data_IF_550919757850
#
_entry.id   IF_550919757850
#
_cell.length_a   1.000
_cell.length_b   1.000
_cell.length_c   1.000
_cell.angle_alpha   90.00
_cell.angle_beta   90.00
_cell.angle_gamma   90.00
#
_symmetry.space_group_name_H-M   'P 1'
#
loop_
_entity.id
_entity.type
_entity.pdbx_description
1 polymer ?
#
# COMPACT_ATOMS: atom_id res chain seq x y z
N UNK A 1 -56.08 70.56 -25.40
CA UNK A 1 -56.96 70.44 -23.98
C UNK A 1 -56.82 68.78 -23.41
N UNK A 2 -56.02 68.90 -22.00
CA UNK A 2 -56.47 67.66 -21.24
C UNK A 2 -55.46 65.92 -21.92
N UNK A 3 -54.41 65.75 -20.59
CA UNK A 3 -54.40 65.67 -19.83
C UNK A 3 -52.88 64.43 -19.90
N UNK A 4 -52.15 64.80 -19.04
CA UNK A 4 -51.05 63.59 -18.46
C UNK A 4 -51.94 62.58 -17.61
N UNK A 5 -51.42 61.15 -17.25
CA UNK A 5 -50.81 61.28 -15.98
C UNK A 5 -49.32 60.28 -15.94
N UNK A 6 -48.22 60.65 -15.34
CA UNK A 6 -47.26 60.39 -14.68
C UNK A 6 -47.82 58.73 -13.74
N UNK A 7 -46.91 58.03 -14.14
CA UNK A 7 -46.48 56.49 -13.41
C UNK A 7 -44.83 56.84 -12.92
N UNK A 8 -44.93 56.63 -11.36
CA UNK A 8 -43.45 56.17 -10.80
C UNK A 8 -43.21 54.66 -10.71
N UNK A 9 -42.37 53.79 -11.35
CA UNK A 9 -41.77 52.74 -11.07
C UNK A 9 -40.55 52.93 -10.88
N UNK A 10 -40.04 52.97 -9.94
CA UNK A 10 -39.56 51.83 -8.96
C UNK A 10 -38.42 51.00 -9.61
N UNK A 11 -36.96 51.18 -9.21
CA UNK A 11 -35.82 50.44 -9.15
C UNK A 11 -36.23 48.66 -9.72
N UNK A 12 -35.13 48.80 -10.36
CA UNK A 12 -34.37 47.29 -10.30
C UNK A 12 -32.85 47.87 -10.71
N UNK A 13 -31.98 47.95 -10.57
CA UNK A 13 -29.98 48.04 -10.97
C UNK A 13 -30.01 46.34 -11.37
N UNK A 14 -29.89 46.42 -12.49
CA UNK A 14 -29.53 45.09 -12.85
C UNK A 14 -28.21 45.19 -12.12
N UNK A 15 -27.66 44.33 -11.21
CA UNK A 15 -26.34 44.03 -10.85
C UNK A 15 -25.77 42.98 -11.69
N UNK A 16 -25.01 42.70 -12.17
CA UNK A 16 -24.48 41.58 -12.88
C UNK A 16 -23.96 40.58 -11.88
N UNK A 17 -24.16 39.01 -12.40
CA UNK A 17 -24.36 38.30 -11.57
C UNK A 17 -22.80 38.05 -11.36
N UNK A 18 -22.15 38.04 -10.05
CA UNK A 18 -21.26 37.95 -9.16
C UNK A 18 -20.59 36.63 -9.66
N UNK A 19 -19.22 36.60 -9.95
CA UNK A 19 -18.42 35.29 -9.68
C UNK A 19 -18.63 34.43 -8.56
N UNK A 20 -19.25 33.64 -8.68
CA UNK A 20 -19.32 32.64 -7.59
C UNK A 20 -18.12 31.27 -8.59
N UNK A 21 -17.53 32.00 -8.26
CA UNK A 21 -16.00 30.75 -8.74
C UNK A 21 -15.84 31.00 -6.89
N UNK A 22 -16.56 29.92 -6.60
CA UNK A 22 -16.52 28.50 -5.43
C UNK A 22 -15.35 27.81 -6.44
N UNK A 23 -14.56 27.77 -6.46
CA UNK A 23 -13.65 27.19 -6.43
C UNK A 23 -13.73 25.33 -5.90
N UNK A 24 -14.90 24.65 -6.62
CA UNK A 24 -15.24 23.15 -6.13
C UNK A 24 -13.90 22.17 -6.23
N UNK A 25 -12.79 22.19 -5.29
CA UNK A 25 -11.74 21.39 -5.57
C UNK A 25 -12.05 20.12 -5.61
N UNK A 26 -11.95 19.57 -7.12
CA UNK A 26 -11.83 18.93 -7.33
C UNK A 26 -11.17 17.55 -7.11
N UNK A 27 -12.26 16.81 -5.50
CA UNK A 27 -12.30 15.67 -5.29
C UNK A 27 -12.55 14.76 -6.40
N UNK A 28 -11.51 14.23 -6.56
CA UNK A 28 -11.00 13.24 -7.55
C UNK A 28 -12.14 11.82 -7.35
N UNK A 29 -12.68 11.38 -8.33
CA UNK A 29 -13.94 10.60 -7.95
C UNK A 29 -13.70 9.89 -8.22
N UNK A 30 -13.27 8.61 -7.57
CA UNK A 30 -12.66 6.95 -7.15
C UNK A 30 -13.46 6.63 -8.37
N UNK A 31 -13.00 5.84 -8.95
CA UNK A 31 -13.58 4.56 -9.94
C UNK A 31 -14.65 3.78 -8.81
N UNK A 32 -15.73 3.08 -9.19
CA UNK A 32 -16.78 3.00 -8.20
C UNK A 32 -16.17 1.09 -8.07
N UNK A 33 -15.43 0.79 -8.89
CA UNK A 33 -14.38 -0.53 -9.27
C UNK A 33 -13.34 -0.32 -8.05
N UNK A 34 -12.64 0.49 -7.80
CA UNK A 34 -11.81 0.34 -6.96
C UNK A 34 -11.70 -0.03 -5.48
N UNK A 35 -13.26 0.83 -5.17
CA UNK A 35 -13.77 0.77 -3.71
C UNK A 35 -14.27 -0.72 -3.59
N UNK A 36 -14.94 -0.98 -4.41
CA UNK A 36 -15.89 -2.31 -4.22
C UNK A 36 -14.45 -3.62 -4.23
N UNK A 37 -13.46 -3.42 -5.03
CA UNK A 37 -12.31 -4.43 -5.08
C UNK A 37 -11.71 -4.49 -3.84
N UNK A 38 -11.51 -3.08 -3.13
CA UNK A 38 -10.88 -3.63 -2.13
C UNK A 38 -11.43 -4.10 -1.04
N UNK A 39 -13.34 -3.91 -0.66
CA UNK A 39 -14.05 -4.48 0.11
C UNK A 39 -14.02 -6.08 -0.23
N UNK A 40 -13.97 -6.61 -1.57
CA UNK A 40 -13.75 -7.23 -1.89
C UNK A 40 -12.94 -8.71 -0.95
N UNK A 41 -12.19 -8.16 -1.33
CA UNK A 41 -10.43 -8.61 -0.69
C UNK A 41 -9.86 -8.34 0.39
N UNK A 42 -10.62 -7.65 1.25
CA UNK A 42 -10.41 -7.22 2.72
C UNK A 42 -11.50 -8.34 3.24
N UNK A 43 -12.56 -8.44 2.81
CA UNK A 43 -13.97 -9.26 3.08
C UNK A 43 -13.34 -10.95 2.97
N UNK A 44 -12.62 -11.37 2.20
CA UNK A 44 -11.97 -12.42 2.07
C UNK A 44 -11.14 -13.02 2.61
N UNK A 45 -10.01 -11.76 2.76
CA UNK A 45 -8.95 -12.18 3.72
C UNK A 45 -9.35 -11.90 5.32
N UNK A 46 -10.71 -11.41 5.51
CA UNK A 46 -11.16 -11.61 7.02
C UNK A 46 -11.65 -12.85 7.09
N UNK A 47 -12.38 -13.40 6.19
CA UNK A 47 -13.13 -14.64 6.18
C UNK A 47 -12.03 -15.92 6.07
N UNK A 48 -10.66 -15.82 5.47
CA UNK A 48 -9.82 -16.74 5.34
C UNK A 48 -9.42 -16.67 6.71
N UNK A 49 -8.65 -16.02 6.73
CA UNK A 49 -7.86 -15.63 8.65
C UNK A 49 -8.80 -16.01 9.46
N UNK A 50 -9.86 -15.87 10.21
CA UNK A 50 -11.15 -15.85 10.78
C UNK A 50 -12.12 -16.42 10.61
N UNK A 51 -12.36 -17.74 10.09
CA UNK A 51 -13.38 -18.41 10.01
C UNK A 51 -14.14 -18.11 11.38
N UNK A 52 -15.64 -18.17 10.95
CA UNK A 52 -16.80 -17.92 11.82
C UNK A 52 -16.70 -16.52 12.51
N UNK A 53 -16.02 -15.43 12.35
CA UNK A 53 -16.09 -13.73 12.84
C UNK A 53 -16.97 -13.06 11.87
N UNK A 54 -18.12 -13.07 11.58
CA UNK A 54 -19.22 -12.13 11.15
C UNK A 54 -19.28 -10.94 11.55
N UNK A 55 -17.86 -10.13 11.58
CA UNK A 55 -17.82 -8.81 11.48
C UNK A 55 -18.59 -8.14 9.72
N UNK A 56 -19.31 -7.23 10.17
CA UNK A 56 -19.55 -6.48 8.64
C UNK A 56 -18.22 -5.83 8.31
N UNK A 57 -17.65 -5.99 7.51
CA UNK A 57 -16.61 -5.31 6.90
C UNK A 57 -16.99 -4.04 6.17
N UNK A 58 -16.45 -2.77 6.62
CA UNK A 58 -16.91 -1.68 6.15
C UNK A 58 -15.30 -0.68 5.30
N UNK A 59 -15.62 1.06 4.77
CA UNK A 59 -15.01 1.52 4.84
C UNK A 59 -14.13 2.22 5.96
N UNK A 60 -15.10 2.31 6.87
CA UNK A 60 -14.83 2.72 8.27
C UNK A 60 -14.27 1.50 9.43
N UNK A 61 -13.93 0.47 8.62
CA UNK A 61 -13.50 -0.30 9.90
C UNK A 61 -12.12 -0.23 9.91
N UNK A 62 -11.67 -0.56 10.94
CA UNK A 62 -10.20 -0.52 11.63
C UNK A 62 -9.50 -2.02 11.36
N UNK A 63 -8.55 -1.83 10.63
CA UNK A 63 -7.99 -3.12 10.01
C UNK A 63 -7.37 -4.10 11.52
N UNK A 64 -6.74 -3.33 12.03
CA UNK A 64 -6.39 -4.23 13.30
C UNK A 64 -7.57 -4.68 14.58
N UNK A 65 -8.51 -3.22 15.07
CA UNK A 65 -9.21 -3.09 16.25
C UNK A 65 -10.27 -4.02 15.49
N UNK A 66 -11.12 -3.57 14.48
CA UNK A 66 -12.17 -4.49 14.30
C UNK A 66 -12.61 -5.50 13.20
N UNK A 67 -11.34 -6.01 12.69
CA UNK A 67 -10.89 -6.96 11.78
C UNK A 67 -10.14 -7.87 12.01
N UNK A 68 -9.26 -6.81 13.03
CA UNK A 68 -8.19 -7.88 13.35
C UNK A 68 -6.93 -8.28 12.60
N UNK A 69 -6.93 -8.02 11.25
CA UNK A 69 -5.47 -7.81 10.81
C UNK A 69 -4.37 -7.92 11.27
N UNK A 70 -3.54 -8.65 11.78
CA UNK A 70 -2.02 -8.59 12.26
C UNK A 70 -1.18 -7.99 10.70
N UNK A 71 0.45 -7.58 11.59
CA UNK A 71 1.17 -7.09 10.62
C UNK A 71 1.53 -8.09 9.35
N UNK A 72 1.03 -9.13 9.25
CA UNK A 72 1.42 -10.00 8.65
C UNK A 72 -0.01 -10.35 7.13
N UNK A 73 -1.05 -10.18 8.16
CA UNK A 73 -2.09 -10.16 7.23
C UNK A 73 -2.40 -9.13 6.41
N UNK A 74 -1.83 -7.37 6.88
CA UNK A 74 -2.29 -6.10 6.91
C UNK A 74 -0.87 -6.32 5.37
N UNK A 75 0.24 -6.76 5.31
CA UNK A 75 1.17 -7.16 4.21
C UNK A 75 0.23 -7.51 3.12
N UNK A 76 -0.09 -8.89 3.11
CA UNK A 76 -0.84 -9.84 2.25
C UNK A 76 -2.07 -9.13 1.74
N UNK A 77 -3.29 -8.42 2.78
CA UNK A 77 -3.97 -7.34 2.01
C UNK A 77 -3.14 -6.15 0.76
N UNK A 78 -2.38 -5.72 1.29
CA UNK A 78 -2.00 -4.74 0.26
C UNK A 78 -1.46 -5.46 -1.06
N UNK A 79 -0.90 -6.57 -0.79
CA UNK A 79 -0.19 -7.24 -1.81
C UNK A 79 -1.40 -8.23 -2.81
N UNK A 80 -2.42 -8.10 -1.90
CA UNK A 80 -3.53 -9.08 -3.13
C UNK A 80 -4.23 -7.42 -4.21
N UNK A 81 -4.55 -6.73 -2.79
CA UNK A 81 -5.42 -5.05 -3.47
C UNK A 81 -4.23 -4.72 -4.62
N UNK A 82 -3.02 -4.49 -4.27
CA UNK A 82 -2.17 -3.78 -5.93
C UNK A 82 -1.99 -5.03 -6.60
N UNK A 83 -2.10 -6.43 -6.56
CA UNK A 83 -2.09 -7.49 -7.97
C UNK A 83 -3.57 -7.18 -8.41
N UNK A 84 -4.44 -7.00 -7.79
CA UNK A 84 -6.08 -7.01 -8.42
C UNK A 84 -6.22 -5.83 -9.19
N UNK A 85 -5.71 -4.57 -8.59
CA UNK A 85 -5.68 -3.42 -9.04
C UNK A 85 -4.50 -3.31 -9.90
N UNK A 86 -3.38 -4.16 -10.54
CA UNK A 86 -2.32 -3.82 -11.31
C UNK A 86 -1.66 -2.50 -10.71
N UNK A 87 -1.56 -2.24 -9.60
CA UNK A 87 -0.48 -1.26 -8.74
C UNK A 87 0.69 -1.50 -7.80
N UNK A 88 1.54 -0.68 -7.63
CA UNK A 88 2.49 -0.78 -5.92
C UNK A 88 1.85 0.11 -5.35
N UNK A 89 1.81 -0.20 -3.93
CA UNK A 89 1.00 0.57 -3.41
C UNK A 89 2.53 0.86 -2.25
N UNK A 90 2.41 2.23 -1.62
CA UNK A 90 3.64 2.62 -0.60
C UNK A 90 3.70 2.21 0.43
N UNK A 91 4.78 1.63 0.39
CA UNK A 91 5.01 0.60 2.18
C UNK A 91 4.72 1.34 3.14
N UNK A 92 4.42 2.98 3.07
CA UNK A 92 3.61 3.52 3.93
C UNK A 92 2.25 3.35 4.58
N UNK A 93 1.87 2.77 3.94
CA UNK A 93 0.17 2.28 4.26
C UNK A 93 -0.09 0.82 4.66
N UNK A 94 1.32 0.53 4.93
CA UNK A 94 1.46 -0.40 6.28
C UNK A 94 2.21 0.20 7.38
N UNK A 95 2.12 1.30 7.61
CA UNK A 95 1.93 1.77 8.70
C UNK A 95 1.19 2.53 9.21
N UNK A 96 0.88 3.24 8.31
CA UNK A 96 -0.12 5.11 8.38
C UNK A 96 -2.11 4.08 8.02
N UNK A 97 -2.10 3.09 7.33
CA UNK A 97 -3.32 2.79 7.06
C UNK A 97 -3.87 1.95 8.31
N UNK A 98 -5.16 2.74 9.15
CA UNK A 98 -5.68 2.51 9.96
C UNK A 98 -6.71 1.52 9.57
N UNK A 99 -7.60 2.14 8.22
CA UNK A 99 -8.99 2.05 8.24
C UNK A 99 -8.84 1.67 6.36
N UNK A 100 -9.92 0.69 5.86
CA UNK A 100 -10.38 0.91 4.48
C UNK A 100 -10.11 1.86 3.83
N UNK A 101 -10.91 2.92 4.31
CA UNK A 101 -11.18 4.33 3.77
C UNK A 101 -9.64 4.52 3.84
N UNK A 102 -8.32 4.95 4.52
CA UNK A 102 -6.87 5.57 4.59
C UNK A 102 -6.42 4.44 3.14
N UNK A 103 -6.33 2.73 3.15
CA UNK A 103 -5.98 2.52 2.55
C UNK A 103 -6.33 2.69 1.13
N UNK A 104 -7.89 2.89 0.51
CA UNK A 104 -8.33 3.70 -0.72
C UNK A 104 -7.47 4.86 -0.61
N UNK A 105 -7.91 6.06 0.19
CA UNK A 105 -7.22 7.10 0.03
C UNK A 105 -5.09 7.01 -0.38
N UNK A 106 -4.35 6.02 0.16
CA UNK A 106 -3.40 5.47 -0.59
C UNK A 106 -3.28 4.93 -1.55
N UNK A 107 -4.80 4.00 -2.22
CA UNK A 107 -4.67 3.31 -3.82
C UNK A 107 -5.08 4.97 -4.56
N UNK A 108 -5.48 6.01 -4.26
CA UNK A 108 -5.60 6.64 -5.06
C UNK A 108 -4.69 7.68 -5.14
N UNK A 109 -4.00 8.27 -4.47
CA UNK A 109 -2.59 8.94 -4.26
C UNK A 109 -1.34 7.86 -4.81
N UNK A 110 -1.27 6.46 -5.01
CA UNK A 110 -0.60 5.76 -5.83
C UNK A 110 -1.31 5.55 -7.14
N UNK A 111 -0.55 6.55 -7.97
CA UNK A 111 -0.89 6.63 -9.57
C UNK A 111 -0.61 5.82 -10.54
N UNK A 112 -1.00 5.67 -11.65
CA UNK A 112 -0.65 4.20 -12.47
C UNK A 112 0.97 3.89 -12.03
N UNK A 113 1.67 3.50 -11.23
CA UNK A 113 2.91 3.28 -10.50
C UNK A 113 2.29 1.55 -11.00
N UNK A 114 2.77 1.19 -12.26
CA UNK A 114 1.97 -0.42 -12.69
C UNK A 114 3.02 -1.18 -12.27
N UNK A 115 2.29 -2.34 -11.55
CA UNK A 115 3.30 -3.32 -10.39
C UNK A 115 3.54 -4.20 -11.64
N UNK A 116 4.79 -3.35 -11.79
CA UNK A 116 6.76 -4.29 -12.94
C UNK A 116 6.54 -5.89 -11.98
N UNK A 117 6.10 -6.64 -12.70
CA UNK A 117 6.27 -8.09 -12.32
C UNK A 117 7.13 -8.41 -11.81
N UNK A 118 7.85 -8.38 -10.57
CA UNK A 118 9.00 -8.84 -10.18
C UNK A 118 9.56 -10.25 -10.28
N UNK A 119 10.21 -10.33 -11.41
CA UNK A 119 10.89 -11.37 -11.53
C UNK A 119 12.14 -11.89 -10.58
N UNK A 120 11.46 -12.49 -9.63
CA UNK A 120 12.47 -13.14 -8.66
C UNK A 120 13.31 -13.74 -9.39
N UNK A 121 14.97 -13.13 -9.64
CA UNK A 121 15.83 -13.72 -10.33
C UNK A 121 16.48 -14.54 -8.94
N UNK A 122 15.77 -15.84 -8.82
CA UNK A 122 16.23 -16.83 -8.01
C UNK A 122 17.94 -16.65 -7.99
N UNK A 123 19.09 -16.27 -7.89
CA UNK A 123 20.50 -16.03 -8.04
C UNK A 123 21.03 -17.72 -7.87
N UNK A 124 21.67 -18.44 -8.85
CA UNK A 124 21.72 -19.58 -9.38
C UNK A 124 22.38 -20.59 -7.68
N UNK A 125 21.96 -21.57 -7.62
CA UNK A 125 21.71 -22.52 -6.25
C UNK A 125 23.63 -22.64 -5.91
N UNK A 126 24.06 -21.32 -4.93
CA UNK A 126 24.95 -21.50 -4.79
C UNK A 126 25.37 -23.14 -4.25
N UNK A 127 26.49 -23.75 -4.67
CA UNK A 127 25.84 -25.07 -5.05
C UNK A 127 26.35 -25.93 -3.41
N UNK A 128 26.85 -27.28 -3.40
CA UNK A 128 26.29 -27.82 -2.42
C UNK A 128 26.75 -27.47 -1.28
N UNK A 129 26.60 -27.13 0.06
CA UNK A 129 26.63 -26.62 1.27
C UNK A 129 26.94 -27.92 2.75
N UNK A 130 27.69 -28.24 3.18
CA UNK A 130 28.21 -28.82 4.65
C UNK A 130 27.00 -28.29 5.52
N UNK A 131 26.36 -29.44 6.09
CA UNK A 131 25.78 -28.78 7.26
C UNK A 131 26.83 -28.75 8.79
N UNK A 132 26.40 -27.54 9.12
CA UNK A 132 27.41 -27.50 10.66
C UNK A 132 26.71 -28.18 11.81
N UNK A 133 26.96 -29.61 11.81
CA UNK A 133 26.35 -30.41 12.67
C UNK A 133 26.55 -30.38 13.72
N UNK A 134 28.27 -29.41 14.46
CA UNK A 134 28.33 -29.46 15.76
C UNK A 134 28.03 -27.62 16.10
N UNK A 135 26.92 -26.87 15.44
CA UNK A 135 26.21 -25.93 15.92
C UNK A 135 24.80 -26.34 16.96
N UNK A 136 25.15 -25.67 17.91
CA UNK A 136 24.03 -26.21 18.94
C UNK A 136 23.05 -24.77 18.90
N UNK A 137 23.56 -23.79 18.52
CA UNK A 137 22.65 -22.38 17.95
C UNK A 137 22.14 -21.91 17.05
N UNK A 138 21.85 -20.99 16.52
CA UNK A 138 21.10 -20.38 14.90
C UNK A 138 22.45 -19.72 14.91
N UNK A 139 22.80 -18.77 16.02
CA UNK A 139 24.25 -18.03 15.77
C UNK A 139 25.13 -18.55 15.25
N UNK A 140 25.69 -19.58 15.93
CA UNK A 140 27.12 -20.48 16.05
C UNK A 140 26.68 -21.25 14.29
N UNK A 141 25.40 -21.57 13.61
CA UNK A 141 25.05 -21.75 11.86
C UNK A 141 25.40 -21.17 10.98
N UNK A 142 25.30 -19.58 11.55
CA UNK A 142 25.34 -18.37 10.88
C UNK A 142 27.05 -18.08 10.73
N UNK A 143 27.76 -17.82 11.95
CA UNK A 143 29.30 -18.06 12.12
C UNK A 143 29.99 -18.88 11.50
N UNK A 144 29.55 -20.25 11.83
CA UNK A 144 30.37 -20.69 10.81
C UNK A 144 29.58 -21.23 9.11
N UNK A 145 28.89 -20.76 9.30
CA UNK A 145 28.63 -19.93 7.44
C UNK A 145 30.03 -18.66 6.92
N UNK A 146 29.50 -17.93 7.84
CA UNK A 146 30.77 -16.33 7.53
C UNK A 146 31.69 -17.18 7.39
N UNK A 147 32.32 -18.30 8.63
CA UNK A 147 33.52 -18.53 8.32
C UNK A 147 34.28 -19.20 7.16
N UNK A 148 32.86 -19.96 6.26
CA UNK A 148 33.38 -20.62 5.26
C UNK A 148 32.87 -20.38 4.09
N UNK A 149 31.81 -20.20 3.85
CA UNK A 149 30.93 -19.41 2.73
C UNK A 149 30.51 -17.85 3.04
N UNK A 150 31.63 -17.35 3.41
CA UNK A 150 31.43 -16.05 3.51
C UNK A 150 30.87 -15.01 2.85
N UNK A 151 31.04 -15.39 1.08
CA UNK A 151 30.87 -14.31 -0.04
C UNK A 151 29.23 -15.36 -0.33
N UNK A 152 28.63 -16.26 -0.08
CA UNK A 152 27.28 -16.83 0.01
C UNK A 152 26.39 -16.34 0.25
N UNK A 153 25.80 -15.83 -0.34
CA UNK A 153 24.26 -15.21 -0.72
C UNK A 153 23.09 -15.83 0.62
N UNK A 154 22.85 -14.94 1.99
CA UNK A 154 22.57 -15.43 2.80
C UNK A 154 20.51 -14.72 2.48
N UNK A 155 20.54 -13.57 2.60
CA UNK A 155 19.57 -12.68 2.03
C UNK A 155 19.66 -12.19 0.75
N UNK A 156 18.01 -11.79 0.29
CA UNK A 156 17.74 -11.64 -1.11
C UNK A 156 16.92 -9.78 -0.60
N UNK A 157 17.55 -8.79 -0.44
CA UNK A 157 16.48 -7.38 -0.40
C UNK A 157 16.01 -6.98 -1.10
N UNK A 158 14.68 -6.98 -0.81
CA UNK A 158 14.00 -6.50 -1.94
C UNK A 158 13.49 -4.98 -1.82
N UNK A 159 13.79 -3.78 -2.40
CA UNK A 159 13.76 -2.53 -1.73
C UNK A 159 14.42 -1.43 -2.49
N UNK A 160 13.91 0.09 -3.05
CA UNK A 160 14.67 0.99 -3.42
C UNK A 160 13.66 2.35 -4.21
N UNK A 161 14.77 3.37 -3.04
CA UNK A 161 14.03 4.55 -3.66
C UNK A 161 14.51 4.98 -5.41
N UNK A 162 13.39 5.36 -5.98
CA UNK A 162 13.14 5.66 -7.62
C UNK A 162 12.94 3.86 -8.52
N UNK A 163 12.43 3.35 -8.27
CA UNK A 163 11.67 1.99 -9.34
C UNK A 163 12.51 1.11 -9.59
N UNK A 164 13.77 1.45 -9.76
CA UNK A 164 14.54 -0.22 -9.96
C UNK A 164 14.36 -1.19 -9.48
N UNK A 165 13.81 -2.05 -8.74
CA UNK A 165 13.68 -3.37 -8.00
C UNK A 165 14.75 -3.85 -8.39
N UNK A 166 15.95 -3.55 -7.86
CA UNK A 166 17.14 -4.71 -7.84
C UNK A 166 17.34 -5.34 -6.46
N UNK A 167 17.29 -7.00 -6.67
CA UNK A 167 17.52 -7.38 -5.16
C UNK A 167 19.04 -7.16 -5.20
N UNK A 168 18.99 -6.26 -3.75
CA UNK A 168 20.44 -6.12 -3.10
C UNK A 168 20.43 -7.56 -2.04
N UNK A 169 22.12 -8.16 -2.97
CA UNK A 169 22.49 -9.75 -2.22
C UNK A 169 23.35 -9.36 -1.06
N UNK A 170 22.74 -9.94 0.22
CA UNK A 170 23.52 -9.57 1.28
C UNK A 170 24.26 -11.43 1.52
N UNK A 171 25.64 -11.17 1.70
CA UNK A 171 26.11 -12.45 2.46
C UNK A 171 26.59 -12.38 3.62
N UNK A 172 26.81 -14.12 3.67
CA UNK A 172 26.96 -14.12 5.18
C UNK A 172 28.31 -13.48 5.82
N UNK A 173 29.07 -12.78 5.23
CA UNK A 173 30.02 -11.79 5.48
C UNK A 173 29.35 -10.38 5.79
N UNK A 174 28.79 -10.04 4.52
CA UNK A 174 28.33 -8.61 4.95
C UNK A 174 27.24 -8.79 6.31
N UNK A 175 26.75 -9.59 6.88
CA UNK A 175 25.94 -9.76 8.20
C UNK A 175 26.57 -9.72 9.28
N UNK A 176 28.26 -10.59 9.26
CA UNK A 176 28.43 -10.73 10.51
C UNK A 176 29.40 -9.22 10.99
N UNK A 177 29.68 -8.77 9.35
CA UNK A 177 30.80 -7.47 9.40
C UNK A 177 29.41 -6.35 10.19
N UNK A 178 28.38 -6.54 10.04
CA UNK A 178 27.10 -5.37 10.07
C UNK A 178 26.75 -5.43 11.85
N UNK A 179 26.75 -6.85 12.50
CA UNK A 179 26.48 -7.32 13.67
C UNK A 179 27.67 -7.10 14.60
N UNK A 180 28.52 -6.47 14.43
CA UNK A 180 29.55 -6.17 15.38
C UNK A 180 29.47 -4.66 15.87
#
# INVERSE_FOLDING_TARGET
MRLQPSAVGDRLREVPPVSEERSQASVAEIPPDTSATLLRVLTALVAETRPGRVGRVSMSSHLERDLGLDSLARVELLLRVGSELGRSLPEAALAEAETAQDLLRFIDRAGVEERAAVAVDLAPAAGPVSVPTAAATLVEVLEWHAQRHPQRAHVLLYGGEHGEFRPETISYADLFEQSR
#
